data_IF_786159516935
#
_entry.id   IF_786159516935
#
_cell.length_a   1.000
_cell.length_b   1.000
_cell.length_c   1.000
_cell.angle_alpha   90.00
_cell.angle_beta   90.00
_cell.angle_gamma   90.00
#
_symmetry.space_group_name_H-M   'P 1'
#
loop_
_entity.id
_entity.type
_entity.pdbx_description
1 polymer ?
#
# COMPACT_ATOMS: atom_id res chain seq x y z
N UNK A 1 1.26 29.07 25.53
CA UNK A 1 2.39 28.24 26.36
C UNK A 1 2.08 26.68 26.32
N UNK A 2 0.61 26.15 26.65
CA UNK A 2 0.47 24.57 26.38
C UNK A 2 0.52 24.13 25.00
N UNK A 3 0.49 24.34 24.04
CA UNK A 3 1.14 23.53 22.50
C UNK A 3 2.64 23.85 22.55
N UNK A 4 3.30 24.65 23.08
CA UNK A 4 4.73 24.10 23.53
C UNK A 4 5.28 23.10 24.33
N UNK A 5 4.47 22.88 25.54
CA UNK A 5 4.62 21.93 26.65
C UNK A 5 4.42 20.44 25.73
N UNK A 6 3.61 20.13 24.81
CA UNK A 6 2.65 19.07 24.55
C UNK A 6 2.26 19.41 23.33
N UNK A 7 3.35 18.88 22.26
CA UNK A 7 3.07 18.59 20.82
C UNK A 7 1.75 18.16 20.26
N UNK A 8 1.86 17.15 20.85
CA UNK A 8 0.11 16.27 20.15
C UNK A 8 -0.87 16.60 21.41
N UNK A 9 -1.04 17.93 22.18
CA UNK A 9 -2.11 18.15 22.56
C UNK A 9 -3.78 18.72 22.14
N UNK A 10 -3.60 19.19 21.00
CA UNK A 10 -4.43 19.00 19.71
C UNK A 10 -4.91 18.08 19.31
N UNK A 11 -4.40 16.73 19.24
CA UNK A 11 -4.42 15.37 18.68
C UNK A 11 -5.33 15.02 20.31
N UNK A 12 -4.66 15.24 21.47
CA UNK A 12 -5.15 14.65 22.84
C UNK A 12 -6.67 14.74 22.54
N UNK A 13 -6.84 16.49 22.50
CA UNK A 13 -8.05 16.87 22.60
C UNK A 13 -9.10 16.40 21.40
N UNK A 14 -8.78 16.23 20.30
CA UNK A 14 -9.29 15.80 19.27
C UNK A 14 -9.66 14.58 19.38
N UNK A 15 -8.78 13.47 19.95
CA UNK A 15 -8.94 12.45 20.47
C UNK A 15 -10.10 11.53 21.69
N UNK A 16 -10.36 12.85 22.72
CA UNK A 16 -10.87 13.53 23.81
C UNK A 16 -12.27 13.43 23.84
N UNK A 17 -12.26 14.51 22.98
CA UNK A 17 -13.94 15.76 22.78
C UNK A 17 -14.09 15.19 21.40
N UNK A 18 -13.35 15.14 20.30
CA UNK A 18 -14.39 14.65 18.62
C UNK A 18 -14.93 13.32 18.74
N UNK A 19 -13.44 12.36 19.09
CA UNK A 19 -13.78 11.35 18.74
C UNK A 19 -15.15 10.57 19.96
N UNK A 20 -15.24 10.92 20.61
CA UNK A 20 -16.19 10.77 21.94
C UNK A 20 -17.81 11.17 21.01
N UNK A 21 -17.90 11.90 19.78
CA UNK A 21 -18.94 12.47 19.95
C UNK A 21 -19.06 11.63 18.59
N UNK A 22 -17.93 10.82 17.94
CA UNK A 22 -18.26 10.38 17.01
C UNK A 22 -18.73 8.49 16.78
N UNK A 23 -18.40 8.08 18.19
CA UNK A 23 -18.42 6.96 17.93
C UNK A 23 -19.94 6.49 17.65
N UNK A 24 -19.36 5.39 16.34
CA UNK A 24 -20.42 5.07 15.93
C UNK A 24 -20.58 3.72 16.37
N UNK A 25 -22.27 3.62 16.83
CA UNK A 25 -22.52 2.54 17.61
C UNK A 25 -23.05 1.35 16.20
N UNK A 26 -22.40 0.53 16.85
CA UNK A 26 -22.84 -0.96 15.94
C UNK A 26 -23.99 -1.43 15.89
N UNK A 27 -24.73 -1.60 14.51
CA UNK A 27 -26.18 -1.89 14.81
C UNK A 27 -26.44 -3.37 15.37
N UNK A 28 -27.35 -3.91 16.08
CA UNK A 28 -27.41 -5.35 16.58
C UNK A 28 -27.10 -6.62 16.01
N UNK A 29 -27.37 -6.45 14.56
CA UNK A 29 -27.34 -7.14 13.13
C UNK A 29 -25.80 -7.03 13.17
N UNK A 30 -24.80 -6.26 13.23
CA UNK A 30 -23.26 -5.91 12.90
C UNK A 30 -22.82 -6.73 14.65
N UNK A 31 -23.55 -6.18 15.78
CA UNK A 31 -23.34 -7.10 16.89
C UNK A 31 -23.21 -8.38 17.11
N UNK A 32 -24.21 -8.95 16.49
CA UNK A 32 -24.57 -10.47 16.58
C UNK A 32 -23.90 -11.10 15.56
N UNK A 33 -23.14 -10.28 14.26
CA UNK A 33 -22.87 -10.61 12.95
C UNK A 33 -21.26 -10.91 14.14
N UNK A 34 -20.55 -10.37 14.52
CA UNK A 34 -19.06 -10.11 15.35
C UNK A 34 -19.35 -10.67 16.43
N UNK A 35 -20.09 -11.27 17.16
CA UNK A 35 -20.51 -12.58 18.39
C UNK A 35 -20.08 -13.73 17.49
N UNK A 36 -20.70 -14.06 16.43
CA UNK A 36 -21.08 -15.22 16.10
C UNK A 36 -19.81 -16.26 15.00
N UNK A 37 -19.25 -14.84 14.26
CA UNK A 37 -18.30 -14.11 13.32
C UNK A 37 -16.29 -15.07 13.97
N UNK A 38 -15.94 -14.26 15.41
CA UNK A 38 -14.92 -14.15 16.03
C UNK A 38 -14.31 -12.99 15.07
N UNK A 39 -12.72 -13.68 15.31
CA UNK A 39 -11.83 -12.48 14.31
C UNK A 39 -12.15 -12.50 12.85
N UNK A 40 -11.86 -11.29 12.43
CA UNK A 40 -11.93 -11.05 11.24
C UNK A 40 -10.38 -11.23 10.47
N UNK A 41 -10.48 -12.49 9.34
CA UNK A 41 -9.71 -12.62 8.28
C UNK A 41 -9.26 -11.40 7.87
N UNK A 42 -7.71 -11.01 7.38
CA UNK A 42 -7.51 -10.19 6.65
C UNK A 42 -6.71 -10.87 5.69
N UNK A 43 -6.64 -11.03 4.47
CA UNK A 43 -6.03 -11.22 3.53
C UNK A 43 -4.90 -10.21 3.10
N UNK A 44 -3.64 -10.04 2.94
CA UNK A 44 -2.81 -8.76 2.89
C UNK A 44 -1.73 -9.29 1.45
N UNK A 45 -0.48 -8.50 0.98
CA UNK A 45 0.22 -8.95 0.20
C UNK A 45 1.81 -8.83 1.05
N UNK A 46 2.23 -10.25 0.94
CA UNK A 46 3.17 -10.22 1.49
C UNK A 46 4.25 -8.86 1.22
N UNK A 47 4.37 -8.47 0.22
CA UNK A 47 5.32 -7.79 -0.68
C UNK A 47 5.54 -6.13 -1.13
N UNK A 48 4.28 -5.45 -0.30
CA UNK A 48 3.52 -3.94 -0.61
C UNK A 48 4.44 -3.76 0.04
N UNK A 49 5.59 -2.96 0.18
CA UNK A 49 6.41 -1.64 0.18
C UNK A 49 5.15 -0.40 0.69
N UNK A 50 5.27 -0.60 2.43
CA UNK A 50 4.98 0.64 3.39
C UNK A 50 3.57 0.27 3.49
N UNK A 51 2.90 -0.28 2.73
CA UNK A 51 1.60 -0.89 3.08
C UNK A 51 1.31 -1.61 3.74
N UNK A 52 1.86 -3.10 3.06
CA UNK A 52 1.61 -4.56 3.77
C UNK A 52 3.03 -5.16 3.58
N UNK A 53 4.29 -5.52 4.36
CA UNK A 53 5.29 -6.31 4.37
C UNK A 53 5.35 -7.25 5.53
N UNK A 54 5.33 -8.60 4.92
CA UNK A 54 5.93 -9.41 5.88
C UNK A 54 7.50 -9.96 5.98
N UNK A 55 8.03 -9.90 7.15
CA UNK A 55 9.51 -10.33 7.26
C UNK A 55 9.20 -11.44 7.80
N UNK A 56 9.98 -12.27 6.91
CA UNK A 56 9.71 -14.23 7.05
C UNK A 56 11.00 -14.35 8.05
N UNK A 57 11.80 -13.70 8.77
CA UNK A 57 12.82 -14.28 9.71
C UNK A 57 11.94 -13.99 11.20
N UNK A 58 11.15 -12.61 11.27
CA UNK A 58 10.56 -12.30 12.42
C UNK A 58 9.26 -12.40 12.77
N UNK A 59 8.66 -12.49 11.54
CA UNK A 59 7.15 -13.13 11.45
C UNK A 59 5.90 -11.97 11.79
N UNK A 60 6.78 -10.91 11.56
CA UNK A 60 6.30 -9.04 11.85
C UNK A 60 5.69 -8.87 10.19
N UNK A 61 4.39 -8.23 10.83
CA UNK A 61 3.71 -7.90 9.18
C UNK A 61 4.01 -5.74 9.62
N UNK A 62 4.51 -5.24 8.81
CA UNK A 62 4.49 -3.76 8.93
C UNK A 62 3.95 -3.29 7.67
N UNK A 63 3.96 -1.94 7.97
CA UNK A 63 3.12 -1.05 6.70
C UNK A 63 1.68 -0.10 7.69
N UNK A 64 1.63 0.26 6.39
CA UNK A 64 -0.45 0.96 7.07
C UNK A 64 -1.02 -0.09 7.45
N UNK A 65 -0.82 -1.53 6.89
CA UNK A 65 -2.02 -2.04 7.44
C UNK A 65 -1.99 -2.24 9.18
N UNK A 66 -0.73 -2.36 9.48
CA UNK A 66 -0.37 -2.23 10.92
C UNK A 66 -1.12 -1.43 11.74
N UNK A 67 -0.93 -0.17 11.34
CA UNK A 67 -1.52 1.23 11.80
C UNK A 67 -2.88 1.30 12.04
N UNK A 68 -3.49 0.53 10.09
CA UNK A 68 -5.28 0.40 10.73
C UNK A 68 -6.23 -0.73 11.89
N UNK A 69 -5.07 -2.25 11.66
CA UNK A 69 -5.40 -2.75 12.61
C UNK A 69 -5.61 -2.14 14.20
N UNK A 70 -4.49 -1.67 14.42
CA UNK A 70 -4.46 -1.01 15.84
C UNK A 70 -5.10 -0.09 16.00
N UNK A 71 -5.45 1.24 15.41
CA UNK A 71 -6.33 1.70 15.19
C UNK A 71 -8.15 1.11 15.75
N UNK A 72 -8.21 0.28 14.60
CA UNK A 72 -9.22 -0.50 14.16
C UNK A 72 -9.93 -1.13 15.48
N UNK A 73 -9.43 -1.80 15.85
CA UNK A 73 -9.41 -2.89 17.00
C UNK A 73 -10.08 -2.35 18.35
N UNK A 74 -10.16 -1.10 18.19
CA UNK A 74 -10.83 -0.41 19.70
C UNK A 74 -11.47 0.97 19.17
N UNK A 75 -11.63 1.31 17.99
CA UNK A 75 -12.19 2.63 17.29
C UNK A 75 -13.41 2.79 17.55
N UNK A 76 -14.48 1.16 17.67
CA UNK A 76 -15.94 1.16 17.94
C UNK A 76 -16.36 1.23 19.41
N UNK A 77 -15.40 2.08 20.25
CA UNK A 77 -15.87 1.72 21.73
C UNK A 77 -15.84 0.28 22.68
N UNK A 78 -16.85 -0.40 22.87
CA UNK A 78 -16.58 -1.15 23.83
C UNK A 78 -16.97 -2.43 22.98
N UNK A 79 -17.00 -2.70 21.84
CA UNK A 79 -17.25 -3.47 20.61
C UNK A 79 -15.68 -3.38 20.28
N UNK A 80 -14.92 -4.43 20.92
CA UNK A 80 -13.47 -4.39 20.16
C UNK A 80 -13.72 -5.36 18.89
N UNK A 81 -12.45 -5.12 18.37
CA UNK A 81 -12.74 -6.17 16.72
C UNK A 81 -11.36 -6.59 17.00
N UNK A 82 -11.46 -7.78 17.02
CA UNK A 82 -10.21 -9.13 16.59
C UNK A 82 -9.96 -9.03 15.46
N UNK A 83 -8.66 -8.96 14.92
CA UNK A 83 -8.23 -9.35 13.36
C UNK A 83 -7.14 -10.46 13.14
N UNK A 84 -7.32 -11.36 12.21
CA UNK A 84 -6.52 -12.46 11.82
C UNK A 84 -5.75 -11.89 10.27
N UNK A 85 -4.02 -12.19 10.51
CA UNK A 85 -3.60 -11.37 9.03
C UNK A 85 -3.31 -12.67 8.64
N UNK A 86 -3.11 -12.96 7.48
CA UNK A 86 -3.37 -13.67 6.37
C UNK A 86 -2.26 -13.50 5.15
N UNK A 87 -0.88 -13.56 5.03
CA UNK A 87 0.22 -13.02 3.36
C UNK A 87 -0.07 -14.15 2.79
N UNK A 88 -0.15 -13.06 1.40
CA UNK A 88 -0.43 -14.07 0.04
C UNK A 88 0.89 -13.12 -0.95
N UNK A 89 1.35 -14.00 -1.79
CA UNK A 89 2.66 -13.67 -2.60
C UNK A 89 2.09 -12.87 -3.59
N UNK A 90 0.61 -13.33 -4.12
CA UNK A 90 -0.08 -12.80 -5.37
C UNK A 90 -1.39 -12.27 -5.28
N UNK A 91 -1.86 -11.75 -5.84
CA UNK A 91 -3.05 -11.09 -5.38
C UNK A 91 -4.61 -12.17 -5.96
N UNK A 92 -3.79 -12.76 -7.12
CA UNK A 92 -4.54 -14.01 -7.18
C UNK A 92 -5.33 -15.39 -6.28
N UNK A 93 -4.02 -15.35 -5.65
CA UNK A 93 -4.23 -16.02 -4.21
C UNK A 93 -5.10 -15.50 -2.82
N UNK A 94 -4.84 -14.48 -2.87
CA UNK A 94 -5.49 -13.42 -2.07
C UNK A 94 -7.40 -13.23 -2.67
N UNK A 95 -7.35 -13.49 -3.63
CA UNK A 95 -8.92 -13.17 -4.46
C UNK A 95 -9.52 -14.62 -4.33
N UNK A 96 -8.59 -16.05 -4.33
CA UNK A 96 -9.10 -16.98 -4.11
C UNK A 96 -9.54 -17.40 -3.28
N UNK A 97 -8.56 -16.92 -2.02
CA UNK A 97 -8.67 -17.26 -0.69
C UNK A 97 -9.97 -16.35 0.43
N UNK A 98 -10.29 -15.21 -0.19
CA UNK A 98 -11.68 -14.67 -0.37
C UNK A 98 -12.71 -15.37 -0.91
N UNK A 99 -13.15 -16.10 -2.02
CA UNK A 99 -13.65 -16.49 -2.66
C UNK A 99 -13.96 -17.89 -2.04
N UNK A 100 -13.36 -18.78 -1.66
CA UNK A 100 -13.32 -19.72 -0.79
C UNK A 100 -13.71 -19.57 0.54
N UNK A 101 -13.44 -18.12 1.38
CA UNK A 101 -13.87 -18.15 2.41
C UNK A 101 -12.71 -18.30 3.68
N UNK A 102 -11.34 -18.36 3.21
CA UNK A 102 -10.62 -18.59 4.00
C UNK A 102 -10.54 -17.43 4.47
N UNK A 103 -10.12 -16.03 4.14
CA UNK A 103 -10.43 -14.71 4.23
C UNK A 103 -11.34 -14.54 4.72
N UNK A 104 -11.58 -12.73 5.29
CA UNK A 104 -13.38 -12.38 5.27
C UNK A 104 -12.93 -10.76 4.14
N UNK A 105 -11.61 -10.15 4.08
CA UNK A 105 -11.74 -9.42 3.61
C UNK A 105 -10.40 -9.38 2.84
N UNK A 106 -9.93 -8.90 2.04
CA UNK A 106 -8.56 -8.10 1.15
C UNK A 106 -8.74 -6.56 1.25
N UNK A 107 -6.98 -6.70 2.46
CA UNK A 107 -6.20 -5.60 2.35
C UNK A 107 -5.56 -5.19 1.07
N UNK A 108 -5.69 -4.07 0.85
CA UNK A 108 -6.41 -3.35 -0.25
C UNK A 108 -6.76 -3.68 -1.45
N UNK A 109 -7.40 -2.77 -2.17
CA UNK A 109 -7.59 -3.22 -3.70
C UNK A 109 -7.51 -1.56 -4.47
N UNK A 110 -7.81 -2.06 -5.66
CA UNK A 110 -7.89 -0.43 -6.26
C UNK A 110 -9.00 -0.16 -5.90
N UNK A 111 -9.52 1.01 -6.08
CA UNK A 111 -11.04 1.53 -5.81
C UNK A 111 -11.59 1.32 -7.55
N UNK A 112 -11.60 0.38 -8.21
CA UNK A 112 -12.31 0.35 -9.67
C UNK A 112 -13.35 -0.70 -9.49
N UNK A 113 -14.69 0.23 -9.29
CA UNK A 113 -16.30 -0.83 -9.05
C UNK A 113 -16.56 -1.62 -9.68
N UNK A 114 -16.00 -1.52 -11.33
CA UNK A 114 -15.99 -2.54 -12.24
C UNK A 114 -15.62 -3.55 -12.37
N UNK A 115 -14.46 -3.56 -12.05
CA UNK A 115 -13.36 -4.54 -11.50
C UNK A 115 -13.49 -5.56 -10.36
N UNK A 116 -14.13 -4.38 -9.59
CA UNK A 116 -15.05 -5.02 -7.83
C UNK A 116 -16.32 -6.08 -8.32
N UNK A 117 -17.45 -5.95 -8.95
CA UNK A 117 -18.27 -6.29 -9.69
C UNK A 117 -17.86 -7.48 -10.66
N UNK A 118 -17.00 -7.58 -11.34
CA UNK A 118 -16.59 -8.59 -12.38
C UNK A 118 -15.79 -9.69 -11.46
N UNK A 119 -15.52 -9.60 -10.10
CA UNK A 119 -14.92 -10.48 -9.43
C UNK A 119 -15.83 -10.95 -8.09
N UNK A 120 -17.14 -10.52 -7.56
CA UNK A 120 -17.84 -10.61 -6.97
C UNK A 120 -17.83 -10.34 -5.61
N UNK A 121 -17.05 -8.68 -5.80
CA UNK A 121 -16.69 -8.22 -4.38
C UNK A 121 -17.54 -7.09 -4.42
N UNK A 122 -17.79 -6.57 -3.03
CA UNK A 122 -18.01 -5.01 -2.66
C UNK A 122 -16.68 -4.13 -1.86
N UNK A 123 -16.51 -3.19 -2.09
CA UNK A 123 -15.96 -2.29 -2.07
C UNK A 123 -16.16 -1.29 -0.77
N UNK A 124 -15.11 -1.43 -0.02
CA UNK A 124 -15.42 -0.35 1.63
C UNK A 124 -15.29 1.25 0.96
N UNK A 125 -15.88 2.31 1.76
CA UNK A 125 -14.96 3.39 1.59
C UNK A 125 -13.56 3.77 1.33
N UNK A 126 -13.01 4.93 0.62
CA UNK A 126 -11.64 4.70 0.67
C UNK A 126 -10.69 4.76 1.58
N UNK A 127 -9.93 4.04 1.66
CA UNK A 127 -8.93 3.57 2.68
C UNK A 127 -7.52 4.18 2.65
N UNK A 128 -7.35 4.66 1.40
CA UNK A 128 -6.31 5.30 0.95
C UNK A 128 -6.23 5.96 -0.28
N UNK A 129 -5.95 7.13 -0.30
CA UNK A 129 -5.58 8.19 -1.32
C UNK A 129 -4.09 8.53 -1.36
N UNK A 130 -3.12 8.29 -3.14
CA UNK A 130 -2.30 8.67 -2.84
C UNK A 130 -2.22 9.12 -4.05
N UNK A 131 -1.06 10.09 -4.31
CA UNK A 131 -0.59 10.67 -5.94
C UNK A 131 0.49 9.84 -6.36
N UNK A 132 0.49 9.00 -7.04
CA UNK A 132 1.59 8.52 -8.14
C UNK A 132 2.38 9.68 -8.87
N UNK A 133 3.67 9.22 -8.88
CA UNK A 133 4.66 10.15 -10.42
C UNK A 133 5.17 9.38 -11.23
N UNK A 134 5.81 9.97 -12.44
CA UNK A 134 6.84 9.69 -13.63
C UNK A 134 7.63 10.11 -13.35
N UNK A 135 8.75 9.01 -12.91
CA UNK A 135 10.23 9.53 -13.43
C UNK A 135 10.54 9.20 -14.93
N UNK A 136 10.94 10.29 -15.18
CA UNK A 136 11.84 10.38 -16.86
C UNK A 136 13.12 11.20 -17.25
N UNK A 137 13.76 10.57 -18.02
CA UNK A 137 14.96 11.28 -18.54
C UNK A 137 14.64 12.03 -19.82
N UNK A 138 13.40 12.52 -20.56
CA UNK A 138 13.14 13.41 -21.03
C UNK A 138 12.42 15.02 -20.14
N UNK A 139 12.80 15.77 -21.03
CA UNK A 139 12.66 17.03 -20.04
C UNK A 139 11.23 17.45 -20.77
N UNK A 140 10.59 16.90 -21.31
CA UNK A 140 9.18 17.01 -21.79
C UNK A 140 8.49 15.58 -21.49
N UNK A 141 7.02 15.43 -21.29
CA UNK A 141 6.71 14.61 -20.39
C UNK A 141 4.88 14.92 -20.68
N UNK A 142 4.21 14.60 -21.31
CA UNK A 142 2.83 14.24 -21.10
C UNK A 142 1.83 13.11 -20.96
N UNK A 143 1.18 13.31 -20.21
CA UNK A 143 0.65 12.06 -19.68
C UNK A 143 -0.29 11.76 -20.32
N UNK A 144 -1.10 12.73 -20.95
CA UNK A 144 -2.75 12.68 -22.17
C UNK A 144 -1.84 11.58 -23.28
N UNK A 145 -0.32 11.95 -23.76
CA UNK A 145 -0.21 11.19 -24.90
C UNK A 145 0.28 9.50 -24.64
N UNK A 146 0.43 8.99 -25.50
CA UNK A 146 0.79 7.16 -25.52
C UNK A 146 2.45 7.23 -24.53
N UNK A 147 2.24 6.43 -23.75
CA UNK A 147 3.76 6.80 -23.06
C UNK A 147 4.28 4.83 -22.76
N UNK A 148 5.38 4.66 -22.56
CA UNK A 148 5.56 3.42 -22.21
C UNK A 148 6.00 3.40 -20.91
N UNK A 149 5.45 3.15 -20.00
CA UNK A 149 5.51 2.75 -18.34
C UNK A 149 6.54 1.81 -18.05
N UNK A 150 7.72 1.63 -17.50
CA UNK A 150 8.37 0.49 -16.64
C UNK A 150 7.58 0.96 -15.17
N UNK A 151 7.64 -0.40 -14.39
CA UNK A 151 6.79 -1.26 -13.29
C UNK A 151 7.31 -2.29 -12.43
N UNK A 152 7.62 -2.39 -11.55
CA UNK A 152 8.09 -3.33 -10.79
C UNK A 152 6.77 -4.63 -11.21
N UNK A 153 7.51 -5.71 -11.49
CA UNK A 153 6.52 -7.00 -12.24
C UNK A 153 5.22 -7.17 -10.74
N UNK A 154 5.78 -7.17 -9.46
CA UNK A 154 4.76 -7.40 -8.12
C UNK A 154 3.95 -6.18 -7.90
N UNK A 155 3.84 -5.16 -8.38
CA UNK A 155 2.94 -3.70 -8.19
C UNK A 155 1.79 -3.87 -8.99
N UNK A 156 1.05 -5.42 -8.57
CA UNK A 156 -0.42 -5.14 -9.44
C UNK A 156 -1.23 -4.04 -9.05
N UNK A 157 -0.93 -4.03 -7.87
CA UNK A 157 -2.09 -2.01 -7.86
C UNK A 157 -1.80 -0.70 -9.03
N UNK A 158 -0.37 -0.68 -8.68
CA UNK A 158 0.30 -0.16 -10.09
C UNK A 158 -0.11 -0.02 -11.30
N UNK A 159 -0.31 -1.57 -11.35
CA UNK A 159 -0.39 -2.22 -13.34
C UNK A 159 -2.13 -1.88 -13.16
N UNK A 160 -2.85 -1.92 -12.34
CA UNK A 160 -4.14 -1.61 -12.86
C UNK A 160 -4.62 -0.38 -12.97
N UNK A 161 -3.73 0.53 -11.98
CA UNK A 161 -4.37 1.81 -11.77
C UNK A 161 -3.45 2.75 -13.25
N UNK A 162 -2.39 2.04 -13.79
CA UNK A 162 -2.39 2.90 -15.28
C UNK A 162 -3.21 2.14 -16.18
N UNK A 163 -3.57 1.08 -16.62
CA UNK A 163 -4.40 0.21 -17.04
C UNK A 163 -5.75 1.00 -17.40
N UNK A 164 -6.14 1.33 -16.00
CA UNK A 164 -7.61 2.15 -15.76
C UNK A 164 -7.42 3.70 -16.72
N UNK A 165 -6.72 4.28 -15.92
CA UNK A 165 -6.45 5.70 -15.86
C UNK A 165 -5.45 6.28 -17.01
N UNK A 166 -4.86 5.34 -17.71
CA UNK A 166 -3.91 5.95 -19.03
C UNK A 166 -4.15 4.56 -19.81
N UNK A 167 -5.19 4.72 -20.09
CA UNK A 167 -5.48 3.40 -21.08
C UNK A 167 -4.32 3.36 -23.13
N UNK A 168 -3.74 4.11 -23.02
CA UNK A 168 -3.12 4.76 -24.16
C UNK A 168 -1.18 4.49 -23.68
N UNK A 169 -1.67 3.70 -22.73
CA UNK A 169 -0.20 3.89 -22.10
C UNK A 169 0.59 2.22 -22.50
N UNK A 170 1.88 2.18 -22.91
CA UNK A 170 2.00 0.45 -22.52
C UNK A 170 2.88 0.29 -21.73
N UNK A 171 2.40 -0.44 -20.94
CA UNK A 171 3.37 -1.12 -19.74
C UNK A 171 4.11 -2.14 -19.71
N UNK A 172 5.36 -1.93 -18.97
CA UNK A 172 6.31 -2.86 -18.70
C UNK A 172 6.70 -3.32 -17.72
N UNK A 173 6.60 -4.64 -17.53
CA UNK A 173 7.03 -5.30 -15.86
C UNK A 173 8.17 -5.86 -16.29
N UNK A 174 9.29 -5.19 -15.15
CA UNK A 174 10.56 -5.63 -14.81
C UNK A 174 10.88 -6.08 -13.47
N UNK A 175 11.41 -7.06 -13.01
CA UNK A 175 11.85 -8.43 -11.99
C UNK A 175 12.13 -7.57 -10.83
N UNK A 176 12.51 -5.95 -11.05
CA UNK A 176 12.51 -4.93 -9.65
C UNK A 176 12.42 -3.54 -10.00
N UNK A 177 12.74 -2.99 -9.20
CA UNK A 177 12.04 -1.47 -8.92
C UNK A 177 13.64 -0.97 -10.13
N UNK A 178 14.74 -1.10 -9.30
CA UNK A 178 16.29 -1.23 -10.31
C UNK A 178 16.12 -1.36 -11.78
N UNK A 179 15.80 -2.25 -12.12
CA UNK A 179 15.24 -2.69 -13.40
C UNK A 179 14.47 -1.76 -14.31
N UNK A 180 13.21 -1.56 -14.04
CA UNK A 180 12.29 -0.78 -13.93
C UNK A 180 13.19 0.80 -14.60
N UNK A 181 13.64 1.37 -13.65
CA UNK A 181 14.40 2.65 -13.60
C UNK A 181 15.93 2.32 -14.42
N UNK A 182 16.55 1.14 -14.31
CA UNK A 182 16.89 1.20 -15.96
C UNK A 182 17.11 0.92 -16.97
N UNK A 183 15.65 0.69 -17.16
CA UNK A 183 15.04 0.27 -18.56
C UNK A 183 14.61 1.83 -18.94
N UNK A 184 14.01 2.90 -17.53
CA UNK A 184 13.58 4.21 -18.05
C UNK A 184 14.87 5.02 -18.73
N UNK A 185 15.95 4.85 -17.77
CA UNK A 185 17.27 5.60 -18.27
C UNK A 185 18.13 5.17 -19.56
N UNK A 186 17.98 3.83 -19.99
CA UNK A 186 18.57 3.12 -21.48
C UNK A 186 17.34 3.76 -22.56
N UNK A 187 16.43 4.14 -21.85
CA UNK A 187 15.31 4.44 -23.48
C UNK A 187 14.29 3.26 -23.60
N UNK A 188 14.50 2.26 -23.00
CA UNK A 188 13.74 1.30 -23.44
C UNK A 188 12.18 1.61 -23.03
N UNK A 189 12.07 2.44 -21.72
CA UNK A 189 10.59 2.48 -21.19
C UNK A 189 10.66 4.39 -21.70
N UNK A 190 9.29 5.48 -21.27
CA UNK A 190 9.33 6.55 -21.29
C UNK A 190 9.61 7.14 -20.07
N UNK A 191 8.90 6.20 -19.24
CA UNK A 191 9.17 6.52 -17.88
C UNK A 191 8.76 5.38 -16.47
N UNK A 192 9.47 6.01 -15.57
CA UNK A 192 9.25 4.80 -14.15
C UNK A 192 8.12 5.71 -13.14
N UNK A 193 6.98 4.46 -13.28
CA UNK A 193 5.76 4.89 -12.45
C UNK A 193 6.27 4.62 -10.81
N UNK A 194 5.86 5.37 -10.01
CA UNK A 194 5.93 5.22 -8.20
C UNK A 194 5.02 6.03 -7.55
N UNK A 195 5.07 5.63 -6.09
CA UNK A 195 4.67 6.57 -5.40
C UNK A 195 4.96 8.04 -5.19
N UNK A 196 4.33 9.18 -5.19
CA UNK A 196 4.78 10.06 -5.39
C UNK A 196 5.91 10.49 -4.07
N UNK A 197 5.40 9.93 -2.68
CA UNK A 197 5.97 9.75 -1.41
C UNK A 197 7.60 9.41 -1.72
N UNK A 198 7.37 8.50 -2.92
CA UNK A 198 9.15 8.02 -2.77
C UNK A 198 9.92 8.96 -3.56
N UNK A 199 9.34 9.70 -4.39
CA UNK A 199 10.51 10.84 -5.17
C UNK A 199 11.33 11.19 -4.06
N UNK A 200 11.53 11.83 -2.90
CA UNK A 200 12.83 12.10 -2.31
C UNK A 200 14.01 10.82 -2.04
N UNK A 201 13.84 9.69 -2.39
CA UNK A 201 15.08 8.92 -3.16
C UNK A 201 15.46 9.41 -4.52
N UNK A 202 14.99 9.76 -5.01
CA UNK A 202 14.93 10.08 -6.13
C UNK A 202 16.06 11.65 -6.17
N UNK A 203 15.76 12.55 -5.42
CA UNK A 203 16.24 13.99 -5.53
C UNK A 203 17.35 14.73 -5.94
N UNK A 204 18.62 13.72 -5.54
CA UNK A 204 19.63 14.17 -5.63
C UNK A 204 19.99 14.18 -7.58
N UNK A 205 19.34 12.93 -7.82
CA UNK A 205 19.70 12.67 -9.14
C UNK A 205 19.26 13.87 -10.16
N UNK A 206 20.17 14.85 -11.04
CA UNK A 206 19.69 15.97 -11.81
C UNK A 206 19.37 15.50 -13.02
N UNK A 207 19.44 14.28 -13.38
CA UNK A 207 19.24 14.02 -14.74
C UNK A 207 17.96 13.21 -14.47
N UNK A 208 16.97 13.22 -13.66
CA UNK A 208 15.82 12.62 -13.73
C UNK A 208 14.59 14.15 -13.28
N UNK A 209 13.70 13.79 -14.37
CA UNK A 209 12.21 15.01 -14.67
C UNK A 209 11.55 14.31 -13.58
N UNK A 210 11.04 15.07 -12.78
CA UNK A 210 9.68 14.49 -12.23
C UNK A 210 8.36 14.49 -12.26
N UNK A 211 7.35 14.03 -12.71
CA UNK A 211 5.93 14.06 -13.37
C UNK A 211 5.00 13.72 -11.93
N UNK A 212 4.54 14.50 -11.47
CA UNK A 212 3.34 14.31 -10.70
C UNK A 212 2.11 13.92 -11.99
N UNK A 213 1.32 12.58 -11.44
CA UNK A 213 0.51 12.12 -12.32
C UNK A 213 -1.20 12.95 -12.06
N UNK A 214 -1.98 12.93 -12.81
CA UNK A 214 -2.99 13.93 -11.92
C UNK A 214 -4.49 13.11 -11.41
N UNK A 215 -3.94 12.05 -12.22
CA UNK A 215 -5.28 11.30 -11.57
C UNK A 215 -4.51 10.12 -10.14
N UNK A 216 -5.18 10.57 -9.20
CA UNK A 216 -4.83 9.73 -7.67
C UNK A 216 -4.95 8.33 -7.79
N UNK A 217 -4.48 7.44 -6.72
CA UNK A 217 -4.85 6.32 -7.09
C UNK A 217 -5.31 6.22 -5.53
N UNK A 218 -6.71 5.73 -5.71
CA UNK A 218 -7.29 5.12 -4.74
C UNK A 218 -7.50 3.89 -4.29
N UNK A 219 -7.48 3.16 -3.09
CA UNK A 219 -7.64 2.09 -2.91
C UNK A 219 -8.91 1.65 -1.45
N UNK A 220 -9.31 0.87 -1.48
CA UNK A 220 -10.88 -0.06 -0.69
C UNK A 220 -10.53 -1.05 -0.15
N UNK A 221 -10.95 -1.59 1.03
CA UNK A 221 -11.06 -3.12 1.55
C UNK A 221 -11.74 -3.60 0.53
N UNK A 222 -12.31 -4.93 -0.14
CA UNK A 222 -12.88 -5.63 -0.86
C UNK A 222 -12.87 -7.15 0.35
N UNK A 223 -14.59 -6.96 0.13
CA UNK A 223 -15.30 -8.13 0.68
C UNK A 223 -16.34 -8.69 -0.36
N UNK A 224 -16.61 -10.04 -0.34
CA UNK A 224 -17.55 -10.47 -1.23
C UNK A 224 -18.65 -10.33 -1.32
N UNK A 225 -19.20 -9.84 -2.32
CA UNK A 225 -20.55 -9.35 -2.59
C UNK A 225 -21.89 -10.05 -1.56
N UNK A 226 -22.21 -8.86 -0.98
CA UNK A 226 -23.33 -9.79 0.19
C UNK A 226 -23.00 -9.98 1.63
N UNK A 227 -21.77 -9.41 1.93
CA UNK A 227 -21.07 -9.60 3.58
C UNK A 227 -21.61 -8.19 3.99
N UNK A 228 -22.34 -7.28 4.10
CA UNK A 228 -23.01 -6.30 3.86
C UNK A 228 -22.65 -5.88 5.55
N UNK A 229 -23.14 -6.89 6.36
CA UNK A 229 -22.16 -6.49 7.77
C UNK A 229 -21.27 -6.28 7.88
N UNK A 230 -20.20 -7.16 7.74
CA UNK A 230 -18.90 -7.10 7.71
C UNK A 230 -18.62 -5.40 6.55
N UNK A 231 -19.03 -5.08 5.39
CA UNK A 231 -18.59 -3.97 4.81
C UNK A 231 -18.75 -2.79 5.75
N UNK A 232 -20.36 -2.83 6.69
CA UNK A 232 -20.50 -1.44 7.46
C UNK A 232 -19.96 -1.36 8.21
N UNK A 233 -19.74 -2.48 8.73
CA UNK A 233 -18.58 -2.19 9.94
C UNK A 233 -17.30 -1.20 9.78
N UNK A 234 -16.49 -2.23 8.79
CA UNK A 234 -15.35 -1.46 7.97
C UNK A 234 -15.74 -0.31 7.85
N UNK A 235 -16.39 0.32 7.19
CA UNK A 235 -16.47 1.74 6.76
C UNK A 235 -17.13 2.70 8.10
N UNK A 236 -17.60 1.85 8.76
CA UNK A 236 -17.67 2.85 10.37
C UNK A 236 -16.28 2.65 10.58
N UNK A 237 -15.52 1.60 10.80
CA UNK A 237 -14.06 2.06 11.28
C UNK A 237 -13.28 3.46 10.54
N UNK A 238 -13.63 3.06 9.23
CA UNK A 238 -12.63 4.04 8.37
C UNK A 238 -13.29 5.85 8.59
N UNK A 239 -14.33 5.56 8.85
CA UNK A 239 -15.62 6.92 9.38
C UNK A 239 -15.14 7.76 10.55
N UNK A 240 -14.52 6.74 11.68
CA UNK A 240 -13.65 7.43 12.92
C UNK A 240 -12.77 7.61 13.26
N UNK A 241 -11.91 7.04 11.59
CA UNK A 241 -10.41 7.26 11.41
C UNK A 241 -10.20 8.65 11.16
N UNK A 242 -9.52 9.38 11.61
CA UNK A 242 -8.94 10.46 11.18
C UNK A 242 -8.01 10.32 9.71
N UNK A 243 -8.37 11.12 8.92
CA UNK A 243 -7.75 11.24 7.46
C UNK A 243 -6.76 11.49 7.55
N UNK A 244 -5.58 11.84 8.32
CA UNK A 244 -4.25 11.97 8.52
C UNK A 244 -3.71 10.56 8.95
N UNK A 245 -4.27 9.63 9.32
CA UNK A 245 -3.71 8.61 10.36
C UNK A 245 -2.91 7.29 9.28
N UNK A 246 -3.70 7.00 8.18
CA UNK A 246 -3.28 6.06 7.25
C UNK A 246 -2.35 6.48 6.24
N UNK A 247 -2.71 8.26 5.66
CA UNK A 247 -2.19 8.45 4.79
C UNK A 247 -0.47 9.11 5.54
N UNK A 248 -0.53 9.52 6.68
CA UNK A 248 0.85 9.95 7.80
C UNK A 248 1.74 8.73 7.62
N UNK A 249 1.09 7.60 7.45
CA UNK A 249 1.77 6.31 7.96
C UNK A 249 2.54 5.83 7.05
N UNK A 250 1.78 6.20 5.70
CA UNK A 250 2.23 5.88 4.31
C UNK A 250 3.55 6.70 3.53
N UNK A 251 3.51 8.44 4.30
CA UNK A 251 4.67 9.38 4.12
C UNK A 251 5.18 8.02 4.94
N UNK A 252 5.72 7.92 6.11
CA UNK A 252 6.60 7.77 6.91
C UNK A 252 7.27 6.53 6.31
N UNK A 253 6.65 5.51 5.95
CA UNK A 253 6.93 4.13 5.37
C UNK A 253 7.61 4.49 4.02
N UNK A 254 6.93 5.56 3.18
CA UNK A 254 7.56 5.57 1.32
C UNK A 254 8.99 6.68 2.20
N UNK A 255 8.92 7.36 2.89
CA UNK A 255 10.08 8.05 3.38
C UNK A 255 11.57 7.22 3.74
N UNK A 256 11.17 6.25 4.34
CA UNK A 256 12.19 5.45 5.37
C UNK A 256 13.08 4.98 4.10
N UNK A 257 14.53 4.88 4.52
CA UNK A 257 15.61 4.31 3.48
C UNK A 257 15.35 2.86 3.62
N UNK A 258 15.76 2.20 2.43
CA UNK A 258 15.04 0.61 2.31
C UNK A 258 16.44 -0.05 2.81
N UNK A 259 15.61 -0.77 3.67
CA UNK A 259 16.85 -1.95 3.90
C UNK A 259 17.82 -2.10 3.35
N UNK A 260 18.81 -2.22 2.33
CA UNK A 260 19.60 -3.34 2.03
C UNK A 260 20.11 -4.31 2.40
N UNK A 261 19.79 -5.10 2.18
CA UNK A 261 20.26 -6.39 2.52
C UNK A 261 21.64 -6.83 2.59
N UNK A 262 22.63 -7.72 2.78
CA UNK A 262 23.75 -7.64 2.12
C UNK A 262 23.73 -8.64 0.34
N UNK A 263 22.66 -9.14 0.61
CA UNK A 263 22.16 -10.09 -0.52
C UNK A 263 21.92 -9.16 -1.68
N UNK A 264 20.89 -8.51 -1.60
CA UNK A 264 20.34 -7.05 -2.50
C UNK A 264 21.67 -6.35 -2.69
N UNK A 265 22.73 -5.64 -1.52
CA UNK A 265 24.38 -5.31 -2.09
C UNK A 265 24.82 -6.22 -3.13
N UNK A 266 24.78 -6.98 -3.25
CA UNK A 266 25.73 -8.51 -3.45
C UNK A 266 25.73 -8.39 -5.14
N UNK A 267 23.76 -8.61 -5.08
CA UNK A 267 23.35 -8.49 -6.36
C UNK A 267 23.45 -7.33 -7.19
N UNK A 268 23.72 -6.16 -6.71
CA UNK A 268 23.45 -4.85 -7.71
C UNK A 268 24.56 -4.73 -7.56
N UNK A 269 26.11 -5.15 -6.64
CA UNK A 269 27.46 -4.94 -7.09
C UNK A 269 27.86 -6.75 -7.43
N UNK A 270 27.45 -7.09 -8.46
CA UNK A 270 27.87 -8.66 -8.52
C UNK A 270 29.64 -8.25 -8.86
N UNK A 271 29.95 -7.51 -9.39
CA UNK A 271 31.08 -7.11 -10.23
C UNK A 271 32.18 -6.68 -8.74
N UNK A 272 31.94 -5.64 -8.22
CA UNK A 272 32.63 -5.26 -7.06
C UNK A 272 32.87 -6.57 -6.23
N UNK A 273 31.43 -7.61 -5.83
CA UNK A 273 31.75 -8.03 -5.05
C UNK A 273 32.04 -9.50 -5.24
N UNK A 274 32.27 -9.58 -6.69
CA UNK A 274 33.42 -11.06 -7.37
C UNK A 274 34.58 -10.27 -6.94
N UNK A 275 35.10 -9.17 -7.19
CA UNK A 275 36.31 -8.83 -6.80
C UNK A 275 36.89 -8.76 -5.68
N UNK A 276 36.12 -8.35 -4.53
CA UNK A 276 36.14 -9.01 -3.27
C UNK A 276 36.71 -10.23 -2.88
N UNK A 277 35.63 -10.84 -3.17
CA UNK A 277 35.49 -12.61 -3.14
C UNK A 277 36.45 -13.22 -3.90
N UNK A 278 37.22 -12.64 -4.89
CA UNK A 278 38.68 -13.18 -5.33
C UNK A 278 40.10 -12.50 -4.66
N UNK A 279 39.89 -11.24 -4.62
CA UNK A 279 40.81 -10.93 -3.36
C UNK A 279 40.68 -11.24 -2.09
N UNK A 280 40.00 -12.02 -1.60
CA UNK A 280 40.00 -12.58 -0.13
C UNK A 280 40.24 -14.41 -0.56
N UNK A 281 39.99 -14.64 -1.67
CA UNK A 281 40.36 -16.02 -1.85
C UNK A 281 42.02 -16.41 -2.16
N UNK A 282 42.24 -14.63 -2.70
CA UNK A 282 44.13 -15.29 -2.63
C UNK A 282 44.73 -14.77 -1.39
N UNK A 283 44.13 -14.27 -0.59
CA UNK A 283 45.14 -14.06 0.81
C UNK A 283 44.69 -15.39 1.47
N UNK A 284 44.11 -16.37 1.30
CA UNK A 284 43.75 -17.65 2.26
C UNK A 284 44.69 -18.47 1.37
#
# INVERSE_FOLDING_TARGET
>A
RIAHDKPFYQDDLYQRYLSAQSVELLSTEEQDWLRQHGAIRIGFLNHDTGISNFDIQTGDVTGVLTDYVVYATNCLGDNALHFDLHGFDTQLEQLQALQNGEIDLIFHTSQNPRAAEENGLALSNTVLSFSQAALTTKNYFNELEPNTAAIPKNDFSLKQYLSYNYPKWTILEYPSANDAIKAMRTGSADCYVMRAGQLPRYMKDKTLYRVFLTQPSKTSFAVRQGDTALLSILNKTLKTMPSSLLTGALAMYDSAPEKVTVADFVKDNLTTASVVFILLSLLL
#
